data_IF_889022333419
#
_entry.id   IF_889022333419
#
_cell.length_a   1.000
_cell.length_b   1.000
_cell.length_c   1.000
_cell.angle_alpha   90.00
_cell.angle_beta   90.00
_cell.angle_gamma   90.00
#
_symmetry.space_group_name_H-M   'P 1'
#
loop_
_entity.id
_entity.type
_entity.pdbx_description
1 polymer ?
#
# COMPACT_ATOMS: atom_id res chain seq x y z
N UNK A 1 22.50 -3.50 15.95
CA UNK A 1 22.82 -2.40 14.96
C UNK A 1 23.04 -1.18 14.62
N UNK A 2 22.00 -0.51 15.40
CA UNK A 2 23.03 1.27 15.34
C UNK A 2 24.76 1.09 16.17
N UNK A 3 24.41 0.52 16.96
CA UNK A 3 26.13 0.26 17.50
C UNK A 3 27.11 -0.64 16.46
N UNK A 4 26.42 -1.14 16.09
CA UNK A 4 27.76 -1.90 14.87
C UNK A 4 27.88 -0.29 13.92
N UNK A 5 27.08 0.08 13.75
CA UNK A 5 27.22 1.68 12.59
C UNK A 5 27.92 2.27 13.06
N UNK A 6 27.76 2.61 14.71
CA UNK A 6 28.44 4.00 15.16
C UNK A 6 29.94 3.29 14.96
N UNK A 7 30.27 2.38 15.44
CA UNK A 7 31.44 1.73 15.69
C UNK A 7 32.46 1.45 14.14
N UNK A 8 31.84 1.18 13.47
CA UNK A 8 32.19 1.72 11.92
C UNK A 8 32.45 2.80 11.38
N UNK A 9 31.74 3.66 11.37
CA UNK A 9 31.59 5.10 11.30
C UNK A 9 32.28 6.09 12.48
N UNK A 10 33.11 5.31 13.39
CA UNK A 10 33.67 6.17 14.24
C UNK A 10 33.18 7.19 15.05
N UNK A 11 31.52 7.10 15.28
CA UNK A 11 30.94 8.15 15.60
C UNK A 11 30.00 8.09 17.24
N UNK A 12 29.49 8.54 17.71
CA UNK A 12 28.56 8.45 19.18
C UNK A 12 27.42 7.88 18.38
N UNK A 13 27.07 6.55 18.97
CA UNK A 13 25.71 6.26 18.88
C UNK A 13 24.65 7.67 18.82
N UNK A 14 24.71 8.42 19.65
CA UNK A 14 23.28 9.48 19.83
C UNK A 14 23.90 10.23 18.44
N UNK A 15 25.08 10.58 18.19
CA UNK A 15 25.05 11.07 16.30
C UNK A 15 24.78 10.56 15.41
N UNK A 16 24.63 9.22 15.43
CA UNK A 16 24.50 8.04 14.38
C UNK A 16 22.61 8.42 14.61
N UNK A 17 21.98 8.24 15.85
CA UNK A 17 20.75 8.17 15.75
C UNK A 17 19.82 9.36 15.49
N UNK A 18 20.11 10.70 15.51
CA UNK A 18 19.96 12.03 14.84
C UNK A 18 20.25 12.04 13.58
N UNK A 19 21.07 11.78 12.57
CA UNK A 19 21.23 11.45 11.31
C UNK A 19 20.04 10.68 10.76
N UNK A 20 20.02 9.64 11.67
CA UNK A 20 18.71 8.64 11.11
C UNK A 20 17.31 9.47 11.00
N UNK A 21 16.76 9.87 12.28
CA UNK A 21 15.50 10.73 12.84
C UNK A 21 15.88 11.52 11.84
N UNK A 22 16.69 13.08 11.45
CA UNK A 22 16.71 13.76 10.82
C UNK A 22 16.40 13.38 9.24
N UNK A 23 16.95 12.50 8.50
CA UNK A 23 16.72 12.31 7.49
C UNK A 23 15.60 11.11 6.88
N UNK A 24 14.78 10.66 8.05
CA UNK A 24 13.81 9.78 8.05
C UNK A 24 12.47 11.00 8.16
N UNK A 25 12.65 11.85 8.76
CA UNK A 25 12.07 13.23 8.71
C UNK A 25 12.13 14.05 7.51
N UNK A 26 12.89 13.98 6.84
CA UNK A 26 13.51 15.19 5.61
C UNK A 26 12.39 13.82 4.80
N UNK A 27 12.61 12.49 4.46
CA UNK A 27 12.29 11.97 3.99
C UNK A 27 10.65 11.84 3.47
N UNK A 28 10.44 11.35 5.33
CA UNK A 28 8.59 11.64 5.12
C UNK A 28 8.03 13.31 4.39
N UNK A 29 9.11 14.28 4.78
CA UNK A 29 8.81 15.76 4.56
C UNK A 29 8.47 15.65 2.65
N UNK A 30 9.51 15.11 2.23
CA UNK A 30 9.73 15.06 0.64
C UNK A 30 8.73 13.98 0.41
N UNK A 31 8.29 12.95 0.71
CA UNK A 31 7.50 11.98 0.09
C UNK A 31 5.96 12.07 0.68
N UNK A 32 5.97 12.83 1.39
CA UNK A 32 4.71 13.43 1.80
C UNK A 32 4.41 14.74 0.81
N UNK A 33 4.98 15.69 0.39
CA UNK A 33 5.25 16.16 -0.87
C UNK A 33 4.65 15.84 -1.97
N UNK A 34 5.14 14.60 -2.51
CA UNK A 34 4.93 14.00 -3.77
C UNK A 34 3.57 13.01 -3.72
N UNK A 35 2.34 13.79 -2.80
CA UNK A 35 0.96 13.34 -3.37
C UNK A 35 0.29 13.63 -4.59
N UNK A 36 1.23 13.17 -5.76
CA UNK A 36 0.55 13.47 -7.32
C UNK A 36 -0.45 12.21 -7.14
N UNK A 37 -1.47 12.67 -7.82
CA UNK A 37 -2.22 11.73 -7.97
C UNK A 37 -2.76 11.14 -9.49
N UNK A 38 -2.52 10.02 -10.09
CA UNK A 38 -2.93 9.70 -11.36
C UNK A 38 -3.48 10.58 -12.11
N UNK A 39 -2.92 11.15 -13.07
CA UNK A 39 -3.38 11.65 -14.13
C UNK A 39 -4.91 11.23 -14.96
N UNK A 40 -5.68 12.28 -14.70
CA UNK A 40 -6.80 11.71 -16.12
C UNK A 40 -6.51 11.22 -17.07
N UNK A 41 -5.54 11.44 -17.94
CA UNK A 41 -5.52 10.87 -19.25
C UNK A 41 -5.43 9.32 -18.64
N UNK A 42 -4.76 9.06 -17.81
CA UNK A 42 -4.28 7.52 -17.63
C UNK A 42 -5.63 6.96 -17.02
N UNK A 43 -6.07 7.60 -16.02
CA UNK A 43 -7.78 7.59 -15.65
C UNK A 43 -8.72 6.86 -16.32
N UNK A 44 -8.58 7.95 -17.63
CA UNK A 44 -9.66 7.50 -18.85
C UNK A 44 -9.14 6.48 -19.82
N UNK A 45 -7.81 5.96 -19.92
CA UNK A 45 -7.53 5.01 -20.44
C UNK A 45 -8.27 3.14 -20.29
N UNK A 46 -8.38 2.41 -21.40
CA UNK A 46 -9.09 1.32 -21.10
C UNK A 46 -8.14 0.72 -20.19
N UNK A 47 -8.11 -0.10 -19.77
CA UNK A 47 -7.43 -1.02 -19.03
C UNK A 47 -6.45 -2.05 -19.59
N UNK A 48 -5.10 -2.76 -19.32
CA UNK A 48 -4.39 -3.86 -20.31
C UNK A 48 -5.22 -5.15 -20.29
N UNK A 49 -4.93 -6.12 -21.43
CA UNK A 49 -5.69 -6.91 -21.64
C UNK A 49 -5.85 -8.04 -20.26
N UNK A 50 -5.25 -7.78 -19.41
CA UNK A 50 -4.89 -8.53 -17.96
C UNK A 50 -6.19 -8.14 -17.43
N UNK A 51 -6.88 -6.97 -17.52
CA UNK A 51 -7.96 -6.70 -16.52
C UNK A 51 -8.27 -6.65 -17.76
N UNK A 52 -8.88 -7.43 -18.52
CA UNK A 52 -10.40 -7.62 -19.27
C UNK A 52 -11.34 -7.86 -18.29
N UNK A 53 -11.47 -8.83 -17.36
CA UNK A 53 -12.40 -8.97 -16.12
C UNK A 53 -12.61 -7.87 -15.60
N UNK A 54 -11.98 -6.75 -15.59
CA UNK A 54 -12.43 -5.41 -14.55
C UNK A 54 -11.97 -4.14 -15.63
N UNK A 55 -12.68 -4.02 -16.73
CA UNK A 55 -12.40 -3.15 -18.01
C UNK A 55 -12.59 -1.72 -17.05
N UNK A 56 -12.94 -1.17 -16.20
CA UNK A 56 -13.30 -0.16 -15.29
C UNK A 56 -12.37 0.44 -14.42
N UNK A 57 -11.39 -0.61 -14.07
CA UNK A 57 -10.47 -0.46 -13.32
C UNK A 57 -9.55 0.77 -13.58
N UNK A 58 -9.67 1.72 -12.68
CA UNK A 58 -8.83 3.21 -12.50
C UNK A 58 -7.83 3.16 -11.70
N UNK A 59 -7.96 2.56 -10.88
CA UNK A 59 -6.44 2.49 -9.63
C UNK A 59 -6.46 1.40 -8.94
N UNK A 60 -5.18 1.01 -8.66
CA UNK A 60 -5.29 -0.31 -8.06
C UNK A 60 -4.85 -0.05 -6.61
N UNK A 61 -5.61 -0.04 -5.39
CA UNK A 61 -4.77 0.47 -3.92
C UNK A 61 -3.99 -1.07 -3.56
N UNK A 62 -2.77 -0.83 -2.96
CA UNK A 62 -2.23 -2.24 -2.58
C UNK A 62 -1.20 -1.15 -1.19
N UNK A 63 -1.14 -2.57 -0.02
CA UNK A 63 -0.43 -1.52 0.91
C UNK A 63 0.91 -2.11 0.86
N UNK A 64 2.12 -1.39 0.39
CA UNK A 64 3.11 -1.78 0.73
C UNK A 64 4.10 -1.93 2.09
N UNK A 65 4.32 -3.12 2.61
CA UNK A 65 5.29 -3.48 4.21
C UNK A 65 6.82 -2.88 3.83
N UNK A 66 7.56 -2.15 4.58
CA UNK A 66 9.32 -2.09 4.83
C UNK A 66 9.30 -2.51 5.73
N UNK A 67 10.29 -3.39 6.08
CA UNK A 67 10.68 -3.93 7.19
C UNK A 67 11.40 -3.00 8.42
N UNK A 68 10.89 -2.21 9.34
CA UNK A 68 12.05 -1.64 9.90
C UNK A 68 12.66 -2.14 11.62
N UNK A 69 13.49 -1.47 11.84
CA UNK A 69 13.98 -1.66 13.10
C UNK A 69 12.53 -1.41 14.29
N UNK A 70 12.44 -2.43 15.36
CA UNK A 70 11.54 -2.80 16.17
C UNK A 70 12.19 -1.43 17.17
N UNK A 71 10.97 -0.64 17.37
CA UNK A 71 11.27 0.62 18.60
C UNK A 71 11.14 -0.07 19.61
N UNK A 72 12.29 0.29 20.40
CA UNK A 72 12.18 0.69 21.86
C UNK A 72 10.97 0.85 23.27
N UNK A 73 10.38 1.88 22.55
CA UNK A 73 9.34 2.18 23.14
C UNK A 73 7.87 0.75 22.40
N UNK A 74 7.30 0.23 23.77
CA UNK A 74 6.31 -0.93 23.96
C UNK A 74 5.34 -0.33 22.94
N UNK A 75 4.73 1.21 22.98
CA UNK A 75 3.76 1.92 22.03
C UNK A 75 3.91 1.71 21.16
N UNK A 76 5.18 2.25 20.54
CA UNK A 76 5.53 2.73 18.77
C UNK A 76 5.71 0.88 18.24
N UNK A 77 5.89 0.27 18.99
CA UNK A 77 6.53 -1.12 18.81
C UNK A 77 5.01 -1.42 18.70
N UNK A 78 3.62 -1.73 19.29
CA UNK A 78 2.71 -2.11 19.16
C UNK A 78 2.12 -1.63 17.49
N UNK A 79 2.42 -0.25 17.84
CA UNK A 79 1.62 0.08 16.17
C UNK A 79 2.59 -0.29 14.90
N UNK A 80 4.34 -0.58 14.87
CA UNK A 80 4.51 -1.49 13.83
C UNK A 80 4.67 -2.51 13.81
N UNK A 81 4.20 -3.30 14.23
CA UNK A 81 4.58 -4.87 15.05
C UNK A 81 3.10 -5.44 13.93
N UNK A 82 3.96 -6.38 12.90
CA UNK A 82 2.83 -7.12 12.16
C UNK A 82 3.45 -8.33 12.47
N UNK A 83 1.64 -8.74 13.05
CA UNK A 83 1.74 -10.21 13.56
C UNK A 83 1.69 -11.03 12.10
N UNK A 84 1.31 -10.91 11.12
CA UNK A 84 1.32 -11.74 9.64
C UNK A 84 2.87 -11.65 9.21
N UNK A 85 3.94 -10.74 9.47
CA UNK A 85 4.78 -11.30 9.37
C UNK A 85 5.99 -11.41 10.71
N UNK A 86 5.68 -11.33 11.78
CA UNK A 86 6.05 -11.31 13.33
C UNK A 86 7.11 -10.15 13.07
N UNK A 87 7.63 -9.40 12.48
CA UNK A 87 8.32 -7.96 12.44
C UNK A 87 8.06 -6.93 12.70
N UNK A 88 8.55 -6.15 12.95
CA UNK A 88 8.23 -5.00 13.06
C UNK A 88 8.35 -4.05 11.05
N UNK A 89 7.22 -3.25 10.93
CA UNK A 89 6.95 -3.09 9.36
C UNK A 89 6.43 -1.61 9.26
N UNK A 90 7.10 -0.55 8.56
CA UNK A 90 6.21 0.41 8.19
C UNK A 90 5.31 0.17 7.03
N UNK A 91 4.19 0.65 7.17
CA UNK A 91 3.25 0.34 6.02
C UNK A 91 3.08 1.45 5.26
N UNK A 92 2.44 1.38 4.15
CA UNK A 92 2.52 2.27 3.02
C UNK A 92 0.98 2.05 2.14
N UNK A 93 0.25 2.94 2.16
CA UNK A 93 -0.74 2.93 1.03
C UNK A 93 -0.21 3.56 -0.24
N UNK A 94 -0.13 2.63 -1.29
CA UNK A 94 -0.26 3.08 -3.01
C UNK A 94 -1.03 2.88 -3.65
N UNK A 95 -1.37 4.31 -4.85
CA UNK A 95 -2.78 3.88 -5.70
C UNK A 95 -1.62 3.56 -7.21
N UNK A 96 -1.86 2.61 -7.65
CA UNK A 96 -1.06 1.80 -9.25
C UNK A 96 -1.91 2.16 -10.26
N UNK A 97 -2.07 2.98 -11.43
CA UNK A 97 -2.73 2.49 -12.11
C UNK A 97 -2.46 1.31 -12.85
N UNK A 98 -3.45 0.87 -13.45
CA UNK A 98 -3.78 -0.43 -14.33
C UNK A 98 -2.13 -0.42 -15.45
N UNK A 99 -2.12 0.52 -15.74
CA UNK A 99 -0.83 1.10 -16.90
C UNK A 99 0.70 0.90 -16.59
N UNK A 100 0.24 1.01 -15.48
CA UNK A 100 2.10 0.66 -14.99
C UNK A 100 3.29 1.43 -14.15
N UNK A 101 3.28 2.73 -15.08
CA UNK A 101 4.40 3.60 -14.32
C UNK A 101 3.64 4.29 -13.66
N UNK A 102 2.66 4.81 -13.74
CA UNK A 102 2.15 5.80 -12.36
C UNK A 102 1.70 5.45 -11.58
N UNK A 103 2.48 5.68 -10.44
CA UNK A 103 1.81 5.45 -9.47
C UNK A 103 1.70 6.48 -8.30
N UNK A 104 0.73 6.54 -7.32
CA UNK A 104 0.61 7.74 -6.20
C UNK A 104 1.00 7.25 -4.83
N UNK A 105 1.58 7.43 -3.96
CA UNK A 105 2.19 6.93 -2.41
C UNK A 105 1.29 8.30 -1.38
N UNK A 106 0.06 7.66 -0.85
CA UNK A 106 -1.03 8.05 -0.27
C UNK A 106 -0.43 8.55 1.52
N UNK A 107 0.80 7.70 2.02
CA UNK A 107 1.44 7.99 3.02
C UNK A 107 1.41 6.46 4.02
N UNK A 108 2.00 6.51 5.08
CA UNK A 108 2.43 4.99 6.02
C UNK A 108 0.49 4.98 6.34
N UNK A 109 0.82 3.29 6.78
CA UNK A 109 -0.73 3.13 7.03
C UNK A 109 -1.29 2.02 7.94
N UNK A 110 -1.90 2.27 8.18
CA UNK A 110 -3.32 1.96 9.71
C UNK A 110 -4.50 1.87 9.74
N UNK A 111 -5.48 1.31 10.84
CA UNK A 111 -6.31 1.17 10.36
C UNK A 111 -7.31 2.33 10.37
N UNK A 112 -6.91 3.60 10.04
CA UNK A 112 -7.99 4.73 9.79
C UNK A 112 -7.27 5.75 8.59
N UNK A 113 -6.37 5.16 7.87
CA UNK A 113 -5.49 5.61 7.00
C UNK A 113 -6.44 5.29 5.74
N UNK A 114 -7.00 4.68 5.15
CA UNK A 114 -8.15 4.94 3.77
C UNK A 114 -8.80 6.35 3.88
N UNK A 115 -9.03 6.58 5.02
CA UNK A 115 -9.50 7.90 5.56
C UNK A 115 -8.70 9.20 5.40
N UNK A 116 -7.74 9.05 6.45
CA UNK A 116 -6.86 10.34 6.52
C UNK A 116 -5.49 10.24 5.64
N UNK A 117 -5.56 9.85 4.40
CA UNK A 117 -4.54 9.70 3.42
C UNK A 117 -5.26 10.81 2.68
N UNK A 118 -6.33 10.97 2.26
CA UNK A 118 -6.89 11.74 1.45
C UNK A 118 -7.43 11.28 0.46
N UNK A 119 -7.18 9.79 -0.47
CA UNK A 119 -7.43 8.85 -1.09
C UNK A 119 -9.37 8.87 -1.56
N UNK A 120 -9.65 8.79 -1.03
CA UNK A 120 -11.16 8.57 -0.80
C UNK A 120 -11.90 10.10 -1.94
N UNK A 121 -11.12 11.31 -1.49
CA UNK A 121 -11.77 12.33 -1.94
C UNK A 121 -11.04 12.62 -3.58
N UNK A 122 -10.28 11.64 -3.52
CA UNK A 122 -9.92 11.22 -5.65
C UNK A 122 -10.89 10.46 -6.05
N UNK A 123 -11.57 9.31 -5.24
CA UNK A 123 -12.83 8.32 -5.99
C UNK A 123 -13.45 9.26 -6.14
N UNK A 124 -13.94 8.75 -7.41
CA UNK A 124 -15.21 10.02 -7.82
C UNK A 124 -16.10 8.69 -8.13
N UNK A 125 -17.47 9.32 -8.42
CA UNK A 125 -18.55 8.26 -9.52
C UNK A 125 -18.16 7.77 -10.53
N UNK A 126 -18.42 6.59 -11.04
CA UNK A 126 -17.80 5.94 -12.16
C UNK A 126 -16.57 5.83 -12.71
N UNK A 127 -15.36 5.71 -11.29
CA UNK A 127 -14.74 5.22 -11.24
C UNK A 127 -14.44 3.87 -10.61
N UNK A 128 -13.91 2.89 -11.26
CA UNK A 128 -13.30 1.34 -10.15
C UNK A 128 -12.02 1.15 -9.73
N UNK A 129 -12.15 0.97 -8.24
CA UNK A 129 -11.03 0.55 -7.99
C UNK A 129 -10.89 -0.32 -7.25
N UNK A 130 -9.56 -1.27 -7.47
CA UNK A 130 -9.32 -2.64 -7.12
C UNK A 130 -8.52 -2.68 -6.04
N UNK A 131 -8.56 -3.07 -4.87
CA UNK A 131 -8.27 -3.50 -3.51
C UNK A 131 -7.97 -4.52 -2.78
N UNK A 132 -6.76 -5.13 -2.16
CA UNK A 132 -6.57 -6.23 -1.13
C UNK A 132 -8.05 -6.37 -0.51
N UNK A 133 -7.87 -7.91 0.16
CA UNK A 133 -8.63 -8.35 0.99
C UNK A 133 -8.30 -7.48 2.45
N UNK A 134 -7.60 -6.96 2.57
CA UNK A 134 -7.42 -6.53 3.90
C UNK A 134 -8.61 -4.85 3.77
N UNK A 135 -9.01 -4.36 2.89
CA UNK A 135 -9.25 -3.28 2.47
C UNK A 135 -11.04 -3.43 2.77
N UNK A 136 -11.67 -2.91 4.12
CA UNK A 136 -12.76 -2.46 3.94
C UNK A 136 -13.24 -1.05 3.59
N UNK A 137 -13.65 -0.35 2.49
CA UNK A 137 -13.77 0.65 1.91
C UNK A 137 -14.96 0.93 1.13
N UNK A 138 -15.95 -0.40 0.78
CA UNK A 138 -17.31 -0.57 0.06
C UNK A 138 -18.05 0.64 0.94
N UNK A 139 -18.30 0.77 1.92
CA UNK A 139 -19.69 1.75 2.48
C UNK A 139 -18.62 3.30 2.72
N UNK A 140 -17.70 3.95 2.62
CA UNK A 140 -17.25 5.33 2.47
C UNK A 140 -16.71 5.39 1.00
N UNK A 141 -16.75 4.58 -0.17
CA UNK A 141 -16.30 5.37 -1.18
C UNK A 141 -17.65 4.98 -2.52
N UNK A 142 -17.71 6.27 -2.98
CA UNK A 142 -18.50 6.48 -4.01
C UNK A 142 -18.27 5.79 -5.23
N UNK A 143 -17.41 5.18 -5.68
CA UNK A 143 -16.76 4.44 -6.59
C UNK A 143 -17.09 3.10 -6.95
N UNK A 144 -16.91 2.56 -7.88
CA UNK A 144 -17.28 0.75 -7.40
C UNK A 144 -15.58 -0.17 -6.88
N UNK A 145 -15.68 -1.24 -6.07
CA UNK A 145 -14.93 -1.39 -5.23
C UNK A 145 -14.49 -3.34 -5.64
N UNK A 146 -13.57 -3.50 -6.49
CA UNK A 146 -13.28 -4.71 -7.22
C UNK A 146 -12.34 -5.11 -5.93
N UNK A 147 -12.92 -6.06 -4.92
CA UNK A 147 -12.22 -6.89 -3.84
C UNK A 147 -12.60 -8.16 -4.07
N UNK A 148 -11.51 -9.25 -3.75
CA UNK A 148 -11.19 -10.65 -4.32
C UNK A 148 -12.17 -11.26 -2.78
N UNK A 149 -12.92 -12.18 -3.50
CA UNK A 149 -14.17 -12.95 -3.09
C UNK A 149 -12.95 -13.58 -1.31
N UNK A 150 -14.05 -13.72 -0.09
CA UNK A 150 -13.58 -14.08 1.21
C UNK A 150 -14.69 -14.95 1.35
N UNK A 151 -13.77 -16.08 2.21
CA UNK A 151 -14.54 -16.82 3.21
C UNK A 151 -15.10 -16.27 4.40
N UNK A 152 -15.81 -16.03 4.34
CA UNK A 152 -16.26 -15.30 5.59
C UNK A 152 -17.03 -16.22 6.48
N UNK A 153 -17.86 -17.04 6.34
CA UNK A 153 -18.63 -17.93 7.04
C UNK A 153 -18.67 -19.50 6.65
N UNK A 154 -17.94 -19.40 5.39
CA UNK A 154 -18.08 -20.66 4.77
C UNK A 154 -16.80 -21.41 4.81
N UNK A 155 -16.74 -23.08 4.72
CA UNK A 155 -15.55 -24.40 4.84
C UNK A 155 -14.70 -24.03 3.40
N UNK A 156 -15.70 -23.50 2.68
CA UNK A 156 -14.57 -23.64 1.30
C UNK A 156 -14.63 -22.61 0.14
N UNK A 157 -14.13 -22.00 -0.79
CA UNK A 157 -14.24 -21.46 -1.87
C UNK A 157 -14.75 -22.00 -3.28
N UNK A 158 -16.56 -21.48 -4.02
CA UNK A 158 -16.42 -22.26 -4.99
C UNK A 158 -15.40 -22.33 -5.94
N UNK A 159 -15.38 -23.30 -7.15
CA UNK A 159 -14.12 -23.14 -7.92
C UNK A 159 -14.66 -21.64 -8.65
N UNK A 160 -15.63 -21.13 -8.92
CA UNK A 160 -15.83 -19.94 -9.99
C UNK A 160 -15.37 -18.66 -8.70
N UNK A 161 -15.03 -18.47 -7.78
CA UNK A 161 -14.33 -17.51 -6.64
C UNK A 161 -13.03 -17.95 -6.50
N UNK A 162 -12.29 -19.08 -6.75
CA UNK A 162 -11.27 -19.50 -6.50
C UNK A 162 -10.44 -19.03 -7.99
N UNK A 163 -11.16 -19.05 -8.79
CA UNK A 163 -10.67 -18.69 -10.34
C UNK A 163 -10.22 -17.00 -10.70
N UNK A 164 -11.03 -16.59 -9.66
CA UNK A 164 -11.09 -14.89 -9.82
C UNK A 164 -10.50 -14.26 -8.66
N UNK A 165 -10.36 -14.79 -7.77
CA UNK A 165 -8.92 -15.09 -6.38
C UNK A 165 -7.69 -14.72 -6.94
N UNK A 166 -7.99 -16.17 -7.63
CA UNK A 166 -6.44 -16.24 -8.56
C UNK A 166 -5.86 -15.17 -9.79
N UNK A 167 -7.11 -15.02 -10.34
CA UNK A 167 -6.89 -13.93 -11.45
C UNK A 167 -6.18 -12.87 -10.84
N UNK A 168 -7.16 -12.20 -9.41
CA UNK A 168 -6.83 -10.71 -8.85
C UNK A 168 -5.30 -10.91 -8.20
N UNK A 169 -4.96 -12.23 -7.91
CA UNK A 169 -3.94 -12.19 -7.39
C UNK A 169 -2.78 -12.06 -8.72
N UNK A 170 -3.46 -12.60 -9.24
CA UNK A 170 -2.03 -12.54 -10.85
C UNK A 170 -1.83 -11.02 -11.15
N UNK A 171 -2.69 -10.26 -11.01
CA UNK A 171 -2.88 -9.17 -11.40
C UNK A 171 -2.18 -8.11 -10.40
N UNK A 172 -1.85 -8.50 -9.24
CA UNK A 172 -1.18 -8.15 -8.11
C UNK A 172 -0.16 -8.59 -8.18
N UNK A 173 0.39 -9.39 -8.52
CA UNK A 173 2.34 -9.97 -8.75
C UNK A 173 2.57 -9.09 -9.91
N UNK A 174 1.60 -8.78 -10.85
CA UNK A 174 2.09 -7.76 -12.48
C UNK A 174 2.63 -5.97 -11.20
N UNK A 175 1.34 -5.93 -10.77
CA UNK A 175 1.35 -4.56 -10.21
C UNK A 175 2.77 -4.17 -8.90
N UNK A 176 2.91 -5.49 -8.28
CA UNK A 176 4.04 -5.80 -7.23
C UNK A 176 5.68 -5.86 -7.91
N UNK A 177 5.81 -6.41 -9.16
CA UNK A 177 6.91 -6.33 -9.94
C UNK A 177 7.23 -4.80 -10.77
N UNK A 178 6.16 -4.17 -10.76
CA UNK A 178 6.39 -2.75 -11.24
C UNK A 178 7.09 -1.95 -9.98
N UNK A 179 6.16 -2.14 -8.83
CA UNK A 179 6.94 -1.47 -7.61
C UNK A 179 8.40 -1.94 -7.37
N UNK A 180 9.27 -3.18 -7.50
CA UNK A 180 9.92 -3.41 -7.55
C UNK A 180 11.10 -3.30 -8.19
N UNK A 181 10.56 -3.18 -9.47
CA UNK A 181 11.80 -2.44 -10.44
C UNK A 181 12.77 -1.53 -10.52
#
# INVERSE_FOLDING_TARGET
>A
KQRDLADRYSILQSTLSRIITTWSNFLLTVLGSVRSWIPEEETGRKPPSDFEDYPDTTVILDCTELRCQCPSSPVLQSEVFSSYTSHCTLKWLIGIAPHGPDMCVFGPYGYEITRESGVLNLLKPGMAVMVDRSFIINDIVPCKVYRPAFLSNRPQMSAGEVRETRAKARLRVHVARSICR
#
